data_IF_316121143107
#
_entry.id   IF_316121143107
#
_cell.length_a   1.000
_cell.length_b   1.000
_cell.length_c   1.000
_cell.angle_alpha   90.00
_cell.angle_beta   90.00
_cell.angle_gamma   90.00
#
_symmetry.space_group_name_H-M   'P 1'
#
loop_
_entity.id
_entity.type
_entity.pdbx_description
1 polymer ?
#
# COMPACT_ATOMS: atom_id res chain seq x y z
N UNK A 1 -57.01 64.01 -12.55
CA UNK A 1 -56.93 62.44 -12.71
C UNK A 1 -58.19 61.89 -11.47
N UNK A 2 -59.27 61.46 -12.10
CA UNK A 2 -60.38 60.76 -11.16
C UNK A 2 -59.79 59.25 -11.52
N UNK A 3 -59.49 58.75 -10.30
CA UNK A 3 -58.64 57.53 -9.79
C UNK A 3 -60.20 56.74 -9.68
N UNK A 4 -60.93 55.93 -9.89
CA UNK A 4 -61.69 55.03 -9.83
C UNK A 4 -61.97 54.60 -8.59
N UNK A 5 -63.06 53.99 -7.93
CA UNK A 5 -62.98 54.05 -6.86
C UNK A 5 -63.04 51.93 -6.63
N UNK A 6 -62.92 51.73 -8.02
CA UNK A 6 -62.68 49.78 -8.31
C UNK A 6 -61.18 49.72 -8.81
N UNK A 7 -60.42 50.87 -8.48
CA UNK A 7 -59.05 50.88 -8.56
C UNK A 7 -58.43 50.89 -7.13
N UNK A 8 -58.91 51.43 -6.49
CA UNK A 8 -58.43 51.71 -4.95
C UNK A 8 -59.29 50.25 -4.10
N UNK A 9 -59.83 50.22 -4.53
CA UNK A 9 -60.47 48.81 -3.64
C UNK A 9 -59.20 47.45 -4.64
N UNK A 10 -59.28 47.44 -5.67
CA UNK A 10 -58.43 46.55 -6.02
C UNK A 10 -57.08 46.55 -5.76
N UNK A 11 -56.60 47.93 -5.84
CA UNK A 11 -55.21 47.86 -5.21
C UNK A 11 -54.98 47.26 -3.47
N UNK A 12 -55.82 47.64 -2.86
CA UNK A 12 -56.38 47.25 -1.70
C UNK A 12 -56.04 45.88 -1.24
N UNK A 13 -57.13 45.00 -2.32
CA UNK A 13 -57.36 43.73 -2.10
C UNK A 13 -55.97 42.96 -2.30
N UNK A 14 -54.96 43.17 -3.57
CA UNK A 14 -54.07 42.96 -4.39
C UNK A 14 -52.44 43.27 -2.97
N UNK A 15 -53.28 44.43 -2.12
CA UNK A 15 -51.91 44.84 -0.92
C UNK A 15 -52.13 43.36 0.22
N UNK A 16 -52.84 43.08 0.73
CA UNK A 16 -53.78 42.48 1.36
C UNK A 16 -53.10 40.67 0.77
N UNK A 17 -53.32 40.36 0.00
CA UNK A 17 -53.07 39.06 -0.64
C UNK A 17 -51.65 39.03 -0.41
N UNK A 18 -50.81 40.05 -0.65
CA UNK A 18 -49.51 40.02 -0.62
C UNK A 18 -48.67 39.56 0.59
N UNK A 19 -49.53 40.74 1.52
CA UNK A 19 -49.16 40.27 3.18
C UNK A 19 -49.58 39.07 3.34
N UNK A 20 -50.61 38.29 2.78
CA UNK A 20 -50.92 37.16 3.37
C UNK A 20 -49.53 36.14 2.58
N UNK A 21 -49.58 36.29 1.48
CA UNK A 21 -48.05 35.31 0.92
C UNK A 21 -47.01 35.52 1.28
N UNK A 22 -46.53 36.80 1.88
CA UNK A 22 -45.13 37.08 2.70
C UNK A 22 -45.62 36.86 4.27
N UNK A 23 -46.25 37.02 4.64
CA UNK A 23 -46.81 35.83 6.41
C UNK A 23 -46.44 34.14 5.84
N UNK A 24 -47.16 33.54 4.61
CA UNK A 24 -47.41 32.09 4.88
C UNK A 24 -44.98 32.10 4.47
N UNK A 25 -44.84 32.93 3.70
CA UNK A 25 -43.49 32.67 3.35
C UNK A 25 -42.15 32.64 4.44
N UNK A 26 -42.69 33.86 5.36
CA UNK A 26 -42.23 33.94 6.74
C UNK A 26 -42.24 32.64 8.01
N UNK A 27 -43.47 32.01 7.72
CA UNK A 27 -43.96 31.09 8.33
C UNK A 27 -43.11 29.70 8.38
N UNK A 28 -42.91 29.37 7.24
CA UNK A 28 -42.15 28.58 6.49
C UNK A 28 -40.85 28.29 6.74
N UNK A 29 -40.25 29.69 6.50
CA UNK A 29 -38.80 29.69 6.70
C UNK A 29 -38.45 29.35 8.26
N UNK A 30 -39.84 29.89 8.97
CA UNK A 30 -38.97 29.89 10.60
C UNK A 30 -39.35 28.13 10.57
N UNK A 31 -40.46 27.41 10.30
CA UNK A 31 -40.69 26.46 10.60
C UNK A 31 -39.70 25.66 10.34
N UNK A 32 -39.04 26.14 8.79
CA UNK A 32 -38.07 24.61 8.61
C UNK A 32 -36.62 25.07 8.76
N UNK A 33 -36.59 26.16 9.52
CA UNK A 33 -35.30 26.60 10.22
C UNK A 33 -34.12 27.23 8.86
N UNK A 34 -35.14 27.66 7.92
CA UNK A 34 -33.96 27.95 6.44
C UNK A 34 -34.28 29.37 5.66
N UNK A 35 -34.02 30.35 5.78
CA UNK A 35 -33.63 31.34 5.06
C UNK A 35 -34.32 31.46 3.47
N UNK A 36 -33.74 30.23 2.72
CA UNK A 36 -33.75 30.01 1.58
C UNK A 36 -34.91 28.63 1.68
N UNK A 37 -36.16 28.57 0.85
CA UNK A 37 -36.92 27.90 0.72
C UNK A 37 -36.77 26.74 -0.77
N UNK A 38 -36.50 27.69 -1.74
CA UNK A 38 -36.56 27.49 -3.30
C UNK A 38 -35.25 28.45 -3.42
N UNK A 39 -34.77 27.90 -5.00
CA UNK A 39 -33.62 28.94 -5.70
C UNK A 39 -34.61 30.22 -6.12
N UNK A 40 -35.59 30.44 -6.26
CA UNK A 40 -36.56 31.49 -7.01
C UNK A 40 -36.03 32.53 -5.92
N UNK A 41 -35.92 32.28 -4.40
CA UNK A 41 -35.93 33.31 -3.40
C UNK A 41 -34.43 34.16 -3.19
N UNK A 42 -33.23 33.13 -3.34
CA UNK A 42 -31.71 33.63 -3.80
C UNK A 42 -31.16 32.90 -4.95
N UNK A 43 -30.99 33.30 -6.23
CA UNK A 43 -30.27 32.14 -6.66
C UNK A 43 -29.22 32.51 -6.74
N UNK A 44 -27.80 33.10 -5.98
CA UNK A 44 -26.89 33.51 -6.32
C UNK A 44 -26.35 32.83 -5.13
N UNK A 45 -27.30 32.99 -3.88
CA UNK A 45 -27.13 32.14 -2.49
C UNK A 45 -27.35 30.87 -2.78
N UNK A 46 -28.37 29.90 -3.81
CA UNK A 46 -29.04 28.97 -4.03
C UNK A 46 -27.64 28.46 -4.41
N UNK A 47 -26.93 28.85 -5.54
CA UNK A 47 -25.78 28.47 -6.11
C UNK A 47 -24.76 28.34 -5.79
N UNK A 48 -24.77 29.39 -4.76
CA UNK A 48 -23.39 28.99 -3.72
C UNK A 48 -23.68 27.90 -2.78
N UNK A 49 -24.36 27.66 -2.07
CA UNK A 49 -24.86 26.24 -1.43
C UNK A 49 -24.99 25.37 -2.26
N UNK A 50 -25.10 25.15 -3.06
CA UNK A 50 -25.22 23.87 -3.99
C UNK A 50 -23.39 23.42 -4.06
N UNK A 51 -22.42 24.47 -4.35
CA UNK A 51 -21.23 24.32 -4.38
C UNK A 51 -20.60 24.43 -2.79
N UNK A 52 -20.75 24.71 -2.13
CA UNK A 52 -20.60 24.17 -0.56
C UNK A 52 -21.39 22.75 -0.69
N UNK A 53 -22.53 22.36 -0.75
CA UNK A 53 -23.07 21.18 -0.68
C UNK A 53 -21.98 19.86 -0.83
N UNK A 54 -21.84 20.44 -2.70
CA UNK A 54 -20.89 19.35 -3.44
C UNK A 54 -19.36 19.28 -2.50
N UNK A 55 -18.66 20.62 -2.30
CA UNK A 55 -17.53 20.51 -1.52
C UNK A 55 -17.72 19.58 -0.58
N UNK A 56 -19.01 19.85 0.53
CA UNK A 56 -18.55 19.11 1.85
C UNK A 56 -19.25 17.70 1.90
N UNK A 57 -19.47 17.17 0.51
CA UNK A 57 -20.16 15.71 0.23
C UNK A 57 -18.20 15.38 -0.74
N UNK A 58 -17.93 15.80 -1.20
CA UNK A 58 -16.61 15.58 -1.33
C UNK A 58 -15.37 15.23 -0.49
N UNK A 59 -15.32 16.42 0.51
CA UNK A 59 -14.63 16.31 2.02
C UNK A 59 -15.43 14.98 2.98
N UNK A 60 -16.40 15.02 2.87
CA UNK A 60 -17.24 13.54 3.55
C UNK A 60 -16.31 11.82 2.51
N UNK A 61 -16.44 12.19 1.76
CA UNK A 61 -15.52 10.92 1.01
C UNK A 61 -14.25 10.88 0.91
N UNK A 62 -13.53 11.82 1.29
CA UNK A 62 -12.10 11.99 1.29
C UNK A 62 -11.78 11.24 2.85
N UNK A 63 -13.14 11.90 3.91
CA UNK A 63 -12.75 11.13 5.17
C UNK A 63 -12.81 9.92 5.33
N UNK A 64 -13.72 9.17 4.67
CA UNK A 64 -14.17 7.93 4.57
C UNK A 64 -12.85 7.15 4.03
N UNK A 65 -12.66 7.44 2.49
CA UNK A 65 -11.41 7.27 2.06
C UNK A 65 -10.19 6.71 2.97
N UNK A 66 -10.18 7.71 3.92
CA UNK A 66 -8.90 8.11 4.67
C UNK A 66 -8.62 6.98 5.89
N UNK A 67 -10.15 6.83 6.58
CA UNK A 67 -10.76 5.19 7.54
C UNK A 67 -10.18 4.13 6.48
N UNK A 68 -10.54 4.01 5.03
CA UNK A 68 -10.85 2.94 4.82
C UNK A 68 -8.64 2.24 4.54
N UNK A 69 -8.01 3.34 4.15
CA UNK A 69 -6.64 3.52 3.83
C UNK A 69 -5.96 3.05 5.19
N UNK A 70 -6.42 3.67 6.38
CA UNK A 70 -5.99 3.46 7.77
C UNK A 70 -6.02 2.35 7.92
N UNK A 71 -7.69 1.71 7.77
CA UNK A 71 -8.07 0.52 8.50
C UNK A 71 -6.87 -0.81 7.59
N UNK A 72 -6.75 -1.11 6.24
CA UNK A 72 -6.07 -1.94 5.50
C UNK A 72 -4.40 -1.51 5.68
N UNK A 73 -4.27 -0.43 6.07
CA UNK A 73 -2.39 -0.28 6.40
C UNK A 73 -2.39 -0.60 7.34
N UNK A 74 -3.12 -0.40 8.49
CA UNK A 74 -2.99 -1.18 9.58
C UNK A 74 -3.26 -2.90 9.95
N UNK A 75 -4.21 -3.59 9.10
CA UNK A 75 -4.23 -4.98 8.82
C UNK A 75 -2.72 -5.34 8.09
N UNK A 76 -2.35 -4.07 7.24
CA UNK A 76 -0.99 -4.76 6.61
C UNK A 76 0.05 -4.61 7.87
N UNK A 77 0.21 -3.53 8.59
CA UNK A 77 1.04 -3.27 9.79
C UNK A 77 1.28 -4.37 10.72
N UNK A 78 -0.05 -4.98 10.77
CA UNK A 78 -0.44 -6.05 11.81
C UNK A 78 0.21 -7.29 11.26
N UNK A 79 0.12 -7.65 10.36
CA UNK A 79 0.83 -8.96 9.53
C UNK A 79 2.04 -8.97 9.39
N UNK A 80 2.69 -7.89 9.10
CA UNK A 80 4.24 -7.59 8.88
C UNK A 80 5.00 -7.44 10.76
N UNK A 81 4.29 -7.26 11.51
CA UNK A 81 4.83 -7.24 12.89
C UNK A 81 4.74 -8.37 13.27
N UNK A 82 3.60 -9.43 12.69
CA UNK A 82 3.34 -11.03 13.05
C UNK A 82 4.89 -11.89 12.72
N UNK A 83 4.47 -11.46 11.19
CA UNK A 83 5.71 -11.44 10.34
C UNK A 83 7.20 -11.25 11.24
N UNK A 84 7.71 -10.09 11.37
CA UNK A 84 8.91 -9.86 12.13
C UNK A 84 9.39 -11.12 13.36
N UNK A 85 8.29 -10.83 14.13
CA UNK A 85 8.08 -12.11 15.24
C UNK A 85 8.29 -13.06 15.03
N UNK A 86 7.70 -13.80 14.07
CA UNK A 86 7.91 -15.40 13.25
C UNK A 86 9.57 -15.35 12.91
N UNK A 87 9.62 -14.70 12.04
CA UNK A 87 11.44 -14.24 11.81
C UNK A 87 12.38 -14.28 12.90
N UNK A 88 11.99 -13.46 13.77
CA UNK A 88 12.69 -13.64 15.05
C UNK A 88 13.07 -14.88 15.78
N UNK A 89 11.94 -15.46 15.56
CA UNK A 89 11.95 -17.14 16.49
C UNK A 89 12.35 -17.72 15.89
N UNK A 90 12.26 -17.91 14.24
CA UNK A 90 12.43 -18.77 13.48
C UNK A 90 14.48 -18.51 13.63
N UNK A 91 14.74 -17.22 13.57
CA UNK A 91 16.43 -17.17 13.64
C UNK A 91 16.79 -17.40 14.63
N UNK A 92 15.84 -17.47 16.20
CA UNK A 92 16.48 -18.32 17.16
C UNK A 92 16.67 -19.65 17.32
N UNK A 93 16.17 -20.46 16.99
CA UNK A 93 15.72 -21.87 16.47
C UNK A 93 17.17 -22.07 15.58
N UNK A 94 17.37 -21.28 14.23
CA UNK A 94 18.39 -21.67 13.56
C UNK A 94 19.99 -21.50 14.34
N UNK A 95 19.75 -20.43 15.51
CA UNK A 95 20.87 -20.42 16.53
C UNK A 95 20.81 -21.55 17.02
N UNK A 96 20.15 -22.01 17.11
CA UNK A 96 19.99 -22.95 18.32
C UNK A 96 20.02 -24.50 17.97
N UNK A 97 19.73 -24.85 16.45
CA UNK A 97 20.30 -26.03 15.30
C UNK A 97 21.55 -26.02 15.28
N UNK A 98 22.23 -24.76 15.44
CA UNK A 98 24.02 -24.86 15.13
C UNK A 98 24.82 -25.47 16.17
N UNK A 99 24.53 -25.49 17.17
CA UNK A 99 24.93 -26.14 18.66
C UNK A 99 25.45 -27.44 18.31
N UNK A 100 26.71 -27.29 18.33
CA UNK A 100 27.33 -28.85 18.15
C UNK A 100 27.57 -30.07 18.72
N UNK A 101 26.87 -29.52 20.23
CA UNK A 101 25.89 -30.72 21.50
C UNK A 101 24.91 -31.23 20.68
N UNK A 102 23.79 -31.13 19.93
CA UNK A 102 22.79 -31.26 19.83
C UNK A 102 22.62 -32.81 18.47
N UNK A 103 22.18 -33.88 19.05
CA UNK A 103 21.91 -34.86 17.96
C UNK A 103 21.16 -34.62 17.17
N UNK A 104 21.13 -35.82 15.92
CA UNK A 104 20.37 -35.74 15.12
C UNK A 104 19.06 -35.77 15.05
N UNK A 105 18.41 -36.56 15.85
CA UNK A 105 17.23 -36.15 16.18
C UNK A 105 16.55 -35.09 16.59
N UNK A 106 17.46 -34.59 18.05
CA UNK A 106 17.07 -32.55 17.88
C UNK A 106 17.00 -32.18 16.94
N UNK A 107 18.05 -32.24 16.20
CA UNK A 107 18.36 -31.21 14.78
C UNK A 107 17.07 -31.27 13.82
N UNK A 108 16.53 -32.87 14.17
CA UNK A 108 14.97 -33.15 12.87
C UNK A 108 14.26 -32.42 13.39
N UNK A 109 13.84 -32.54 14.56
CA UNK A 109 12.51 -32.04 15.87
C UNK A 109 13.09 -30.04 15.66
N UNK A 110 14.18 -29.64 15.17
CA UNK A 110 14.09 -27.80 15.19
C UNK A 110 14.04 -27.44 13.69
N UNK A 111 14.30 -28.88 12.60
CA UNK A 111 14.25 -29.13 11.33
C UNK A 111 12.35 -28.51 10.78
N UNK A 112 11.54 -29.72 11.30
CA UNK A 112 10.44 -29.71 11.58
C UNK A 112 9.49 -28.69 12.46
N UNK A 113 10.23 -27.74 13.20
CA UNK A 113 9.79 -26.76 13.81
C UNK A 113 9.56 -25.55 12.93
N UNK A 114 10.77 -25.60 11.86
CA UNK A 114 11.32 -24.56 10.97
C UNK A 114 10.07 -24.48 9.68
N UNK A 115 9.79 -26.22 9.86
CA UNK A 115 8.97 -26.31 8.49
C UNK A 115 7.65 -25.50 8.42
N UNK A 116 7.36 -26.07 9.97
CA UNK A 116 5.92 -25.55 10.62
C UNK A 116 5.66 -23.97 10.65
N UNK A 117 6.73 -23.15 10.88
CA UNK A 117 7.10 -21.64 10.68
C UNK A 117 6.93 -20.90 9.28
N UNK A 118 7.91 -21.57 8.18
CA UNK A 118 7.55 -21.88 6.97
C UNK A 118 6.14 -21.39 6.70
N UNK A 119 5.39 -22.48 6.97
CA UNK A 119 4.09 -22.85 6.58
C UNK A 119 3.27 -21.84 7.35
N UNK A 120 3.66 -21.13 8.32
CA UNK A 120 2.76 -20.14 8.92
C UNK A 120 3.24 -18.72 8.43
N UNK A 121 4.66 -18.31 8.00
CA UNK A 121 4.80 -17.05 7.16
C UNK A 121 4.40 -17.55 5.89
N UNK A 122 4.00 -18.47 5.12
CA UNK A 122 3.36 -18.63 3.88
C UNK A 122 1.83 -18.52 4.26
N UNK A 123 0.99 -18.85 5.56
CA UNK A 123 -0.14 -18.23 5.68
C UNK A 123 -0.45 -16.74 6.02
N UNK A 124 1.17 -15.65 6.39
CA UNK A 124 0.95 -14.73 6.64
C UNK A 124 0.90 -13.98 5.36
N UNK A 125 2.31 -14.57 4.38
CA UNK A 125 1.44 -13.84 3.27
C UNK A 125 0.73 -14.00 2.25
N UNK A 126 -0.25 -15.27 2.35
CA UNK A 126 -1.29 -15.31 1.78
C UNK A 126 -2.60 -14.81 2.68
N UNK A 127 -2.52 -13.62 3.28
CA UNK A 127 -3.68 -13.45 4.52
C UNK A 127 -4.37 -12.33 3.41
N UNK A 128 -5.77 -12.26 4.26
CA UNK A 128 -6.87 -12.02 3.03
C UNK A 128 -7.53 -10.86 4.02
N UNK A 129 -8.13 -9.47 3.86
CA UNK A 129 -8.73 -8.75 4.09
C UNK A 129 -10.57 -9.15 4.69
N UNK A 130 -11.43 -8.22 5.46
CA UNK A 130 -12.89 -8.43 6.12
C UNK A 130 -13.56 -8.83 4.03
N UNK A 131 -12.79 -8.52 2.83
CA UNK A 131 -13.95 -8.79 2.04
C UNK A 131 -13.31 -10.13 0.99
N UNK A 132 -12.12 -10.95 1.65
CA UNK A 132 -11.30 -12.02 0.80
C UNK A 132 -10.62 -11.72 0.11
N UNK A 133 -10.14 -10.68 -0.28
CA UNK A 133 -9.04 -10.28 -1.57
C UNK A 133 -7.64 -10.32 -0.22
N UNK A 134 -6.83 -10.67 -1.16
CA UNK A 134 -4.97 -10.87 -0.76
C UNK A 134 -4.61 -9.70 -0.63
N UNK A 135 -3.91 -9.76 0.41
CA UNK A 135 -3.37 -8.05 0.74
C UNK A 135 -2.48 -8.12 -0.03
N UNK A 136 -1.34 -9.10 -0.03
CA UNK A 136 0.52 -8.67 -0.96
C UNK A 136 -0.05 -9.67 -2.52
N UNK A 137 -1.16 -9.15 -3.10
CA UNK A 137 -1.12 -9.89 -4.47
C UNK A 137 -1.38 -8.64 -5.38
N UNK A 138 -1.02 -7.31 -4.90
CA UNK A 138 -1.00 -6.40 -5.82
C UNK A 138 -2.38 -6.07 -6.19
N UNK A 139 -2.67 -5.67 -7.57
CA UNK A 139 -3.65 -5.69 -8.39
C UNK A 139 -4.86 -6.89 -8.87
N UNK A 140 -4.11 -7.81 -8.29
CA UNK A 140 -4.91 -9.50 -8.91
C UNK A 140 -5.56 -9.81 -7.11
N UNK A 141 -6.22 -8.93 -6.45
CA UNK A 141 -6.14 -9.32 -5.51
C UNK A 141 -7.52 -10.22 -5.07
N UNK A 142 -7.61 -11.69 -5.98
CA UNK A 142 -8.28 -12.37 -5.98
C UNK A 142 -7.13 -13.82 -6.09
N UNK A 143 -6.45 -13.26 -6.68
CA UNK A 143 -5.43 -15.10 -6.99
C UNK A 143 -5.05 -14.90 -5.47
N UNK A 144 -4.25 -16.20 -5.32
CA UNK A 144 -3.80 -16.18 -4.16
C UNK A 144 -2.64 -16.13 -4.74
N UNK A 145 -1.27 -14.98 -3.68
CA UNK A 145 -0.08 -14.59 -4.56
C UNK A 145 0.69 -15.80 -4.38
N UNK A 146 1.35 -16.22 -2.77
CA UNK A 146 2.25 -17.20 -2.82
C UNK A 146 1.53 -18.75 -2.82
N UNK A 147 2.34 -19.47 -4.02
CA UNK A 147 2.26 -20.86 -3.66
C UNK A 147 3.47 -21.46 -3.66
N UNK A 148 3.43 -23.13 -2.93
CA UNK A 148 4.21 -23.37 -3.27
C UNK A 148 4.40 -24.57 -4.35
N UNK A 149 5.51 -24.39 -4.80
CA UNK A 149 5.87 -25.32 -6.30
C UNK A 149 5.93 -26.76 -5.78
N UNK A 150 5.08 -28.12 -6.82
CA UNK A 150 5.30 -29.07 -6.30
C UNK A 150 6.02 -29.45 -6.44
N UNK A 151 7.10 -29.97 -5.43
CA UNK A 151 8.29 -30.56 -5.65
C UNK A 151 8.52 -31.83 -5.60
N UNK A 152 9.53 -31.95 -6.94
CA UNK A 152 10.29 -33.14 -7.11
C UNK A 152 10.84 -34.13 -6.13
N UNK A 153 11.21 -33.08 -4.96
CA UNK A 153 11.97 -33.36 -3.92
C UNK A 153 11.49 -32.24 -2.30
N UNK A 154 11.27 -33.02 -1.23
CA UNK A 154 10.63 -32.66 -0.30
C UNK A 154 11.73 -31.24 0.05
N UNK A 155 13.09 -31.95 -0.01
CA UNK A 155 14.31 -30.76 0.26
C UNK A 155 14.29 -29.32 -0.73
N UNK A 156 13.30 -29.21 -1.83
CA UNK A 156 13.74 -28.18 -2.68
C UNK A 156 12.22 -28.02 -3.28
N UNK A 157 11.43 -27.42 -2.51
CA UNK A 157 10.01 -26.55 -2.38
C UNK A 157 10.57 -25.33 -2.77
N UNK A 158 10.13 -24.72 -4.00
CA UNK A 158 10.11 -23.02 -4.17
C UNK A 158 8.93 -22.96 -4.19
N UNK A 159 8.98 -21.40 -3.76
CA UNK A 159 7.92 -20.76 -3.72
C UNK A 159 7.82 -19.79 -4.54
N UNK A 160 6.25 -19.55 -5.61
CA UNK A 160 6.51 -18.66 -6.94
C UNK A 160 5.50 -17.62 -6.64
N UNK A 161 5.60 -16.64 -6.78
CA UNK A 161 4.48 -15.76 -7.05
C UNK A 161 3.86 -15.48 -7.64
N UNK A 162 2.44 -15.55 -7.98
CA UNK A 162 1.55 -15.17 -9.08
C UNK A 162 0.90 -14.13 -8.65
N UNK A 163 1.09 -13.10 -7.83
CA UNK A 163 0.21 -11.75 -8.00
C UNK A 163 1.47 -10.69 -8.56
N UNK A 164 0.70 -9.61 -9.22
CA UNK A 164 1.37 -8.35 -9.86
C UNK A 164 2.33 -7.11 -8.76
N UNK A 165 3.49 -6.66 -9.58
CA UNK A 165 3.83 -5.31 -8.46
C UNK A 165 2.93 -4.44 -8.53
N UNK A 166 1.55 -3.84 -8.36
CA UNK A 166 0.96 -2.77 -8.48
C UNK A 166 0.31 -2.88 -7.08
N UNK A 167 0.55 -1.20 -7.12
CA UNK A 167 -0.27 -0.46 -5.54
C UNK A 167 -1.29 -0.01 -6.21
N UNK A 168 -2.59 -0.57 -5.06
CA UNK A 168 -3.62 0.33 -5.26
C UNK A 168 -4.04 1.73 -3.92
N UNK A 169 -4.04 2.47 -5.29
CA UNK A 169 -4.16 4.11 -5.22
C UNK A 169 -5.74 4.64 -4.51
N UNK A 170 -5.46 5.24 -3.09
CA UNK A 170 -7.04 5.70 -3.00
C UNK A 170 -6.54 7.22 -2.73
N UNK A 171 -7.79 7.99 -3.58
CA UNK A 171 -7.52 9.03 -3.30
C UNK A 171 -8.32 9.63 -2.02
N UNK A 172 -7.31 10.49 -1.07
CA UNK A 172 -7.54 10.56 0.11
C UNK A 172 -6.99 12.35 0.23
N UNK A 173 -7.47 13.13 -0.47
CA UNK A 173 -7.58 14.63 -0.62
C UNK A 173 -8.20 15.35 -2.51
N UNK A 174 -8.06 16.23 -2.57
CA UNK A 174 -8.04 16.64 -4.10
C UNK A 174 -7.02 16.60 -4.55
N UNK A 175 -5.74 15.97 -4.11
CA UNK A 175 -4.31 16.20 -5.02
C UNK A 175 -3.51 15.04 -4.34
N UNK A 176 -4.36 14.37 -3.50
CA UNK A 176 -3.07 13.37 -3.21
C UNK A 176 -4.00 11.73 -2.64
N UNK A 177 -2.99 11.36 -3.64
CA UNK A 177 -3.14 9.75 -2.89
C UNK A 177 -2.49 9.03 -2.60
N UNK A 178 -2.88 7.69 -1.68
CA UNK A 178 -2.65 7.22 -0.95
C UNK A 178 -1.99 5.41 -1.49
N UNK A 179 -1.04 5.00 -1.29
CA UNK A 179 -1.13 3.44 -1.50
C UNK A 179 -1.84 2.85 -0.03
N UNK A 180 -2.62 1.95 -0.65
CA UNK A 180 -3.17 1.47 0.50
C UNK A 180 -2.88 -0.49 0.60
N UNK A 181 -2.38 -0.84 -0.18
CA UNK A 181 -1.47 -2.37 -0.96
C UNK A 181 0.09 -2.07 -0.63
N UNK A 182 0.55 -2.92 0.02
CA UNK A 182 2.06 -3.54 -0.79
C UNK A 182 2.27 -4.32 -2.00
N UNK A 183 3.04 -4.59 -2.85
CA UNK A 183 3.06 -5.91 -3.44
C UNK A 183 3.78 -7.06 -2.91
N UNK A 184 3.38 -7.97 -2.94
CA UNK A 184 3.93 -9.39 -2.21
C UNK A 184 5.57 -9.52 -2.54
N UNK A 185 5.67 -9.17 -3.74
CA UNK A 185 7.09 -9.40 -4.94
C UNK A 185 8.14 -8.43 -4.13
N UNK A 186 7.85 -7.45 -3.41
CA UNK A 186 8.66 -6.35 -3.21
C UNK A 186 9.06 -6.58 -1.60
N UNK A 187 7.89 -7.38 -1.09
CA UNK A 187 8.49 -7.30 0.47
C UNK A 187 9.20 -9.11 0.50
N UNK A 188 8.79 -9.73 0.05
CA UNK A 188 9.14 -11.40 -0.16
C UNK A 188 10.24 -11.66 -1.09
N UNK A 189 10.21 -11.25 -2.18
CA UNK A 189 10.90 -11.87 -3.01
C UNK A 189 12.30 -11.09 -3.34
N UNK A 190 12.21 -9.93 -3.35
CA UNK A 190 13.13 -8.74 -3.88
C UNK A 190 14.23 -8.56 -1.82
N UNK A 191 14.06 -9.62 -1.15
CA UNK A 191 14.97 -8.99 -0.15
C UNK A 191 16.44 -9.16 -0.89
N UNK A 192 17.37 -8.43 -0.29
CA UNK A 192 18.76 -8.09 -0.70
C UNK A 192 19.38 -9.45 0.21
N UNK A 193 20.34 -10.28 -0.47
CA UNK A 193 20.82 -11.23 -0.36
C UNK A 193 21.81 -10.85 0.18
N UNK A 194 22.73 -11.35 1.13
CA UNK A 194 24.09 -10.73 1.99
C UNK A 194 23.70 -9.76 3.26
N UNK A 195 24.96 -9.37 3.74
CA UNK A 195 25.14 -8.97 4.86
C UNK A 195 25.86 -7.92 4.52
N UNK A 196 25.84 -7.25 3.06
CA UNK A 196 26.87 -6.26 2.78
C UNK A 196 28.51 -6.08 2.55
N UNK A 197 28.57 -7.53 3.00
CA UNK A 197 30.41 -7.50 2.86
C UNK A 197 30.61 -8.92 1.35
N UNK A 198 31.59 -8.17 1.16
CA UNK A 198 32.45 -8.54 0.00
C UNK A 198 33.47 -9.87 0.04
N UNK A 199 33.37 -10.88 -0.63
CA UNK A 199 34.26 -12.02 -0.77
C UNK A 199 35.24 -11.70 -1.78
N UNK A 200 36.12 -11.07 -1.83
CA UNK A 200 36.85 -10.97 -3.25
C UNK A 200 37.66 -12.15 -3.44
N UNK A 201 37.94 -12.97 -4.26
CA UNK A 201 39.02 -14.51 -4.67
C UNK A 201 40.09 -13.05 -5.74
N UNK A 202 41.37 -13.67 -5.00
CA UNK A 202 42.02 -12.95 -6.37
C UNK A 202 42.21 -13.75 -7.22
N UNK A 203 41.76 -13.08 -8.34
CA UNK A 203 41.75 -13.32 -9.96
C UNK A 203 43.27 -13.71 -10.28
N UNK A 204 43.45 -14.40 -11.36
CA UNK A 204 44.42 -14.84 -12.35
C UNK A 204 45.17 -13.12 -13.36
N UNK A 205 46.18 -13.07 -12.73
CA UNK A 205 46.83 -12.39 -13.95
C UNK A 205 46.91 -12.84 -15.04
N UNK A 206 46.79 -11.56 -16.33
CA UNK A 206 46.80 -11.87 -17.34
C UNK A 206 47.91 -12.79 -18.21
N UNK A 207 48.67 -13.51 -17.41
CA UNK A 207 49.34 -14.95 -17.70
C UNK A 207 48.97 -15.62 -17.26
N UNK A 208 47.92 -15.84 -16.75
CA UNK A 208 47.62 -17.04 -16.02
C UNK A 208 47.93 -16.97 -14.64
N UNK A 209 48.91 -16.30 -14.24
CA UNK A 209 49.85 -16.82 -12.46
C UNK A 209 48.53 -16.37 -11.94
N UNK A 210 48.70 -17.25 -10.79
CA UNK A 210 48.01 -16.53 -9.70
C UNK A 210 48.21 -15.31 -9.27
N UNK A 211 47.08 -14.16 -9.10
CA UNK A 211 47.50 -13.17 -8.00
C UNK A 211 47.43 -13.68 -6.74
N UNK A 212 48.66 -13.14 -6.14
CA UNK A 212 49.23 -13.07 -4.63
C UNK A 212 48.77 -11.93 -3.74
N UNK A 213 48.13 -11.06 -4.61
CA UNK A 213 47.90 -9.74 -3.81
C UNK A 213 46.59 -10.30 -3.02
N UNK A 214 46.30 -9.44 -1.79
CA UNK A 214 45.26 -9.73 -0.40
C UNK A 214 44.83 -8.46 -0.48
N UNK A 215 43.99 -7.93 -0.50
CA UNK A 215 43.15 -6.43 -0.27
C UNK A 215 41.58 -7.15 0.91
N UNK A 216 41.99 -6.14 1.88
CA UNK A 216 40.57 -6.64 2.46
C UNK A 216 39.62 -5.08 2.07
N UNK A 217 38.46 -5.01 1.79
CA UNK A 217 37.70 -4.72 1.74
C UNK A 217 36.60 -4.29 3.00
N UNK A 218 35.99 -3.24 3.23
CA UNK A 218 35.16 -2.93 4.68
C UNK A 218 33.99 -3.42 3.66
N UNK A 219 32.95 -3.20 4.06
CA UNK A 219 31.46 -3.32 3.94
C UNK A 219 31.04 -2.12 3.37
N UNK A 220 31.14 -2.44 2.40
CA UNK A 220 30.56 -1.47 1.36
C UNK A 220 29.18 -1.24 1.42
N UNK A 221 28.53 0.16 1.25
CA UNK A 221 26.93 0.96 1.62
C UNK A 221 26.44 0.69 -0.11
N UNK A 222 25.62 0.08 -0.54
CA UNK A 222 24.68 -0.04 -1.55
C UNK A 222 24.53 1.70 -1.83
N UNK A 223 25.22 2.11 -2.74
CA UNK A 223 24.91 3.56 -3.18
C UNK A 223 23.32 4.04 -3.99
N UNK A 224 23.18 3.12 -4.87
CA UNK A 224 22.12 2.64 -5.53
C UNK A 224 21.72 1.63 -5.90
N UNK A 225 20.43 1.28 -5.41
CA UNK A 225 19.78 0.20 -4.82
C UNK A 225 19.36 -0.24 -6.36
N UNK A 226 18.76 0.60 -7.51
CA UNK A 226 18.29 0.20 -8.43
C UNK A 226 19.41 -0.45 -9.48
N UNK A 227 20.63 -0.02 -9.82
CA UNK A 227 21.80 -0.36 -10.52
C UNK A 227 22.27 -2.14 -9.70
N UNK A 228 22.11 -2.26 -8.40
CA UNK A 228 22.38 -3.37 -7.80
C UNK A 228 21.52 -4.55 -8.47
N UNK A 229 19.87 -4.23 -8.03
CA UNK A 229 18.96 -4.81 -8.58
C UNK A 229 18.80 -5.49 -10.18
N UNK A 230 19.47 -4.39 -10.72
CA UNK A 230 19.64 -4.91 -11.96
C UNK A 230 20.81 -5.44 -12.48
N UNK A 231 21.99 -5.68 -11.73
CA UNK A 231 23.21 -6.37 -11.88
C UNK A 231 23.10 -7.60 -11.56
N UNK A 232 22.44 -7.80 -10.30
CA UNK A 232 22.17 -9.04 -9.80
C UNK A 232 20.64 -9.95 -10.99
N UNK A 233 19.79 -9.34 -11.30
CA UNK A 233 18.92 -10.00 -12.46
C UNK A 233 20.08 -10.23 -14.18
N UNK A 234 21.11 -10.04 -14.24
CA UNK A 234 22.02 -10.15 -15.17
C UNK A 234 22.92 -11.77 -15.03
N UNK A 235 22.99 -12.06 -13.96
CA UNK A 235 23.97 -13.20 -13.36
C UNK A 235 22.98 -14.59 -14.13
N UNK A 236 23.51 -16.06 -14.72
CA UNK A 236 25.10 -15.53 -14.92
C UNK A 236 25.71 -14.86 -16.20
N UNK A 237 26.56 -14.06 -15.83
CA UNK A 237 27.45 -13.40 -17.21
C UNK A 237 27.91 -14.62 -18.80
N UNK A 238 26.83 -14.18 -19.35
CA UNK A 238 26.86 -15.08 -20.68
C UNK A 238 27.66 -13.93 -21.86
N UNK A 239 28.58 -13.28 -21.62
CA UNK A 239 29.28 -12.29 -22.41
C UNK A 239 30.66 -12.71 -22.11
N UNK A 240 31.40 -12.26 -23.50
CA UNK A 240 33.28 -12.62 -23.54
C UNK A 240 33.44 -10.81 -23.20
N UNK A 241 33.03 -10.47 -22.62
CA UNK A 241 33.42 -8.94 -22.15
C UNK A 241 33.73 -8.61 -20.93
N UNK A 242 35.15 -8.65 -20.74
CA UNK A 242 35.58 -8.58 -19.65
C UNK A 242 35.09 -6.60 -19.07
N UNK A 243 34.20 -6.53 -18.50
CA UNK A 243 33.85 -5.11 -17.60
C UNK A 243 34.69 -5.15 -16.41
N UNK A 244 35.76 -4.49 -16.29
CA UNK A 244 36.46 -4.24 -15.40
C UNK A 244 35.94 -3.49 -13.99
N UNK A 245 36.05 -3.54 -13.31
CA UNK A 245 35.20 -2.87 -12.02
C UNK A 245 36.66 -1.85 -12.00
N UNK A 246 36.07 -0.59 -12.13
CA UNK A 246 37.31 0.77 -11.83
C UNK A 246 36.63 1.59 -10.18
N UNK A 247 37.64 1.10 -9.76
CA UNK A 247 37.57 1.86 -8.33
C UNK A 247 38.88 2.84 -8.68
N UNK A 248 37.86 4.19 -8.85
CA UNK A 248 38.37 5.12 -8.55
C UNK A 248 39.24 5.62 -6.96
N UNK A 249 40.29 6.08 -6.49
CA UNK A 249 41.00 6.51 -5.44
C UNK A 249 40.74 8.27 -4.89
#
# INVERSE_FOLDING_TARGET
MRISTNQIYSAGVRSIQRNQEQLAKLQNQISSDRRMLTPADDPVASARALTITQAKGLTAQYVENQRDASDRLGLVDSQLTSLTDLLQSARSRVVQASNTILGDSDRQAIAAELAARFDEMLGIANSRNAQGDYLFAGYQSETTPFARSAAVSPASSSISYFGDDGQQLLQVATSQQMATSVAGSELFMNVPEGNGTFAMTAGRTVTGSPNLGSGLMDSGSVLDQAMWRNALNTFPWQGTESRGLQIQF
#
